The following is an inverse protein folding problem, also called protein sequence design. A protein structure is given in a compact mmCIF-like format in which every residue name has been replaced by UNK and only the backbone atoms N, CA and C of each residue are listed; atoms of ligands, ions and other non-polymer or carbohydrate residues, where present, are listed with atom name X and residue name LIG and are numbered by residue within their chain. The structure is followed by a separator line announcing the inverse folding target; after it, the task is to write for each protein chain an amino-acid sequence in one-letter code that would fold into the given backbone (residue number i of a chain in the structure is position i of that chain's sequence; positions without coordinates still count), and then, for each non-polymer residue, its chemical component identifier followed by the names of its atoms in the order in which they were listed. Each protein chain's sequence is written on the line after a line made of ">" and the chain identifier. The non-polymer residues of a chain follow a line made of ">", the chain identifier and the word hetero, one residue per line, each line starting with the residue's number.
data_IF_195195633607
#
_entry.id   IF_195195633607
#
_cell.length_a   1.000
_cell.length_b   1.000
_cell.length_c   1.000
_cell.angle_alpha   90.00
_cell.angle_beta   90.00
_cell.angle_gamma   90.00
#
_symmetry.space_group_name_H-M   'P 1'
#
loop_
_entity.id
_entity.type
_entity.pdbx_description
1 polymer ?
#
# COMPACT_ATOMS: atom_id res chain seq x y z
N UNK A 1 4.20 -8.26 2.46
CA UNK A 1 5.42 -7.70 2.88
C UNK A 1 5.06 -6.59 2.59
N UNK A 2 4.68 -6.27 1.42
CA UNK A 2 3.86 -5.02 1.47
C UNK A 2 3.17 -4.09 2.25
N UNK A 3 2.61 -4.25 2.46
CA UNK A 3 1.75 -2.86 3.73
C UNK A 3 2.87 -3.43 5.07
N UNK A 4 3.73 -3.80 5.37
CA UNK A 4 5.02 -3.96 6.39
C UNK A 4 5.90 -2.93 5.81
N UNK A 5 6.20 -3.21 4.67
CA UNK A 5 6.95 -2.07 3.65
C UNK A 5 6.37 -0.61 3.63
N UNK A 6 4.89 -0.38 3.49
CA UNK A 6 4.24 0.84 3.29
C UNK A 6 4.65 1.27 4.57
N UNK A 7 4.03 0.58 5.66
CA UNK A 7 3.96 1.13 6.58
C UNK A 7 5.67 1.71 7.63
N UNK A 8 6.77 1.15 6.98
CA UNK A 8 8.37 1.35 7.18
C UNK A 8 8.16 2.58 6.64
N UNK A 9 7.88 2.86 5.68
CA UNK A 9 7.68 3.95 4.54
C UNK A 9 6.92 4.88 4.75
N UNK A 10 6.23 5.51 4.83
CA UNK A 10 5.03 5.89 4.81
C UNK A 10 4.62 5.62 6.64
N UNK A 11 5.20 5.42 7.17
CA UNK A 11 4.69 5.61 8.76
C UNK A 11 3.37 5.02 8.97
N UNK A 12 2.61 5.65 10.27
CA UNK A 12 1.19 4.92 10.35
C UNK A 12 0.44 4.30 9.27
N UNK A 13 0.22 3.48 8.86
CA UNK A 13 -1.13 2.40 8.13
C UNK A 13 -2.46 2.95 8.62
N UNK A 14 -3.45 3.68 8.61
CA UNK A 14 -4.73 3.56 8.66
C UNK A 14 -5.13 2.02 8.82
N UNK A 15 -6.06 1.62 9.48
CA UNK A 15 -6.68 0.49 9.35
C UNK A 15 -7.37 0.06 8.28
N UNK A 16 -7.66 1.17 7.68
CA UNK A 16 -8.67 1.19 6.63
C UNK A 16 -8.30 0.98 5.06
N UNK A 17 -6.65 1.08 4.92
CA UNK A 17 -5.67 1.04 4.24
C UNK A 17 -5.02 -0.81 4.43
N UNK A 18 -4.98 -0.95 5.60
CA UNK A 18 -4.42 -2.38 5.76
C UNK A 18 -5.70 -2.93 4.98
N UNK A 19 -6.89 -3.23 5.82
CA UNK A 19 -8.02 -4.02 5.35
C UNK A 19 -8.14 -4.08 3.74
N UNK A 20 -8.39 -2.83 3.07
CA UNK A 20 -8.27 -2.97 1.32
C UNK A 20 -7.10 -3.62 0.72
N UNK A 21 -5.45 -3.44 1.46
CA UNK A 21 -4.64 -3.96 1.16
C UNK A 21 -4.93 -5.85 1.06
N UNK A 22 -5.49 -5.93 2.54
CA UNK A 22 -5.59 -7.33 2.98
C UNK A 22 -6.70 -7.66 1.73
N UNK A 23 -7.21 -7.40 0.76
CA UNK A 23 -8.67 -7.82 0.16
C UNK A 23 -7.77 -7.85 -1.27
N UNK A 24 -6.40 -7.22 -1.63
CA UNK A 24 -5.61 -7.07 -2.45
C UNK A 24 -5.56 -8.45 -3.41
N UNK A 25 -5.53 -8.97 -4.45
CA UNK A 25 -5.05 -10.25 -4.76
C UNK A 25 -3.82 -9.65 -5.12
N UNK A 26 -2.74 -11.22 -5.33
CA UNK A 26 -1.12 -11.39 -5.05
C UNK A 26 -0.69 -10.73 -5.91
N UNK A 27 -1.32 -10.55 -7.25
CA UNK A 27 -0.69 -9.87 -8.21
C UNK A 27 -0.57 -8.17 -8.32
N UNK A 28 -2.07 -8.15 -7.71
CA UNK A 28 -2.05 -6.87 -7.12
C UNK A 28 -1.05 -5.91 -6.16
N UNK A 29 -1.09 -7.06 -5.05
CA UNK A 29 0.03 -6.82 -4.22
C UNK A 29 1.82 -7.03 -4.35
N UNK A 30 2.33 -7.68 -5.88
CA UNK A 30 3.17 -7.92 -6.25
C UNK A 30 3.47 -6.59 -6.86
N UNK A 31 2.54 -6.09 -7.52
CA UNK A 31 2.45 -4.98 -8.77
C UNK A 31 2.98 -3.73 -7.38
N UNK A 32 2.22 -3.88 -6.33
CA UNK A 32 2.36 -2.66 -4.86
C UNK A 32 3.89 -2.39 -4.20
N UNK A 33 4.54 -3.77 -4.31
CA UNK A 33 5.91 -3.89 -3.58
C UNK A 33 7.04 -3.76 -4.94
N UNK A 34 6.14 -3.47 -6.39
CA UNK A 34 7.30 -3.38 -7.13
C UNK A 34 7.70 -1.33 -7.03
N UNK A 35 6.05 -0.81 -7.03
CA UNK A 35 5.60 0.35 -7.01
C UNK A 35 5.99 1.21 -5.66
N UNK A 36 6.24 0.56 -5.00
CA UNK A 36 6.66 0.85 -3.45
C UNK A 36 7.03 1.71 -2.92
N UNK A 37 8.62 1.94 -4.03
CA UNK A 37 9.76 2.79 -4.44
C UNK A 37 9.20 4.19 -4.38
N UNK A 38 7.75 4.08 -5.46
CA UNK A 38 7.85 5.14 -5.97
C UNK A 38 6.24 6.46 -5.19
N UNK A 39 6.05 5.11 -4.55
CA UNK A 39 4.81 6.05 -3.21
C UNK A 39 5.81 6.83 -2.26
N UNK A 40 5.39 8.41 -2.58
CA UNK A 40 6.18 9.16 -1.97
C UNK A 40 5.71 9.36 -0.60
N UNK A 41 3.82 9.56 -0.83
CA UNK A 41 3.11 10.14 0.64
C UNK A 41 2.02 8.84 0.69
N UNK A 42 1.10 8.88 1.96
CA UNK A 42 -0.34 8.04 1.66
C UNK A 42 -1.37 7.99 0.96
N UNK A 43 -1.28 9.20 0.19
CA UNK A 43 -1.91 10.12 -1.08
C UNK A 43 -1.44 9.12 -2.47
N UNK A 44 -0.65 8.77 -1.97
CA UNK A 44 -0.25 7.45 -3.49
C UNK A 44 -0.43 6.23 -3.23
N UNK A 45 -0.46 5.85 -1.90
CA UNK A 45 -1.30 4.53 -1.64
C UNK A 45 -2.79 4.43 -2.10
N UNK A 46 -3.57 5.58 -1.34
CA UNK A 46 -4.40 5.81 -1.20
C UNK A 46 -5.42 5.92 -3.05
N UNK A 47 -4.83 6.53 -3.83
CA UNK A 47 -4.72 6.41 -5.33
C UNK A 47 -4.69 5.51 -5.80
N UNK A 48 -3.46 4.53 -5.59
CA UNK A 48 -3.72 2.95 -5.89
C UNK A 48 -4.66 2.19 -5.70
N UNK A 49 -5.03 2.11 -4.60
CA UNK A 49 -5.98 1.68 -4.03
C UNK A 49 -7.66 2.04 -3.96
N UNK A 50 -7.92 3.00 -5.12
CA UNK A 50 -9.12 3.91 -5.76
C UNK A 50 -9.96 4.24 -4.66
N UNK A 51 -8.94 5.02 -3.90
CA UNK A 51 -9.77 5.77 -2.49
C UNK A 51 -9.99 7.30 -2.51
#
# INVERSE_FOLDING_TARGET
>A
MAIKALSKKLGILLAEYCEKLSQLNLVTLETLNEEIDNFKSIEDVKKFLGL
#
